data_IF_459132962557
#
_entry.id   IF_459132962557
#
_cell.length_a   1.000
_cell.length_b   1.000
_cell.length_c   1.000
_cell.angle_alpha   90.00
_cell.angle_beta   90.00
_cell.angle_gamma   90.00
#
_symmetry.space_group_name_H-M   'P 1'
#
loop_
_entity.id
_entity.type
_entity.pdbx_description
1 polymer ?
#
# COMPACT_ATOMS: atom_id res chain seq x y z
N UNK A 1 -17.22 -5.42 -0.17
CA UNK A 1 -16.04 -4.94 1.17
C UNK A 1 -15.21 -6.22 1.41
N UNK A 2 -15.49 -7.52 2.19
CA UNK A 2 -14.63 -8.28 2.81
C UNK A 2 -13.04 -9.16 2.14
N UNK A 3 -13.62 -8.79 0.73
CA UNK A 3 -12.84 -9.93 -0.10
C UNK A 3 -12.20 -8.32 -0.84
N UNK A 4 -12.00 -7.30 -1.23
CA UNK A 4 -11.30 -6.38 -1.75
C UNK A 4 -10.41 -5.78 -0.56
N UNK A 5 -10.80 -5.77 0.74
CA UNK A 5 -10.01 -5.44 1.48
C UNK A 5 -9.39 -6.14 2.21
N UNK A 6 -9.62 -7.28 1.81
CA UNK A 6 -8.36 -8.74 2.41
C UNK A 6 -7.68 -8.84 1.18
N UNK A 7 -7.67 -8.96 -0.55
CA UNK A 7 -6.78 -8.49 -1.24
C UNK A 7 -6.08 -7.41 -1.68
N UNK A 8 -6.40 -6.20 -0.61
CA UNK A 8 -5.87 -4.93 -1.19
C UNK A 8 -4.62 -5.35 0.30
N UNK A 9 -5.33 -5.21 1.64
CA UNK A 9 -4.17 -5.40 2.76
C UNK A 9 -2.89 -6.35 2.19
N UNK A 10 -3.38 -7.38 1.95
CA UNK A 10 -2.35 -8.55 1.69
C UNK A 10 -0.86 -8.28 0.27
N UNK A 11 -1.96 -7.98 -1.06
CA UNK A 11 -1.00 -6.81 -1.52
C UNK A 11 0.19 -5.86 -0.92
N UNK A 12 -0.55 -4.92 0.00
CA UNK A 12 -0.05 -3.61 0.55
C UNK A 12 0.85 -4.09 1.38
N UNK A 13 0.80 -5.43 2.03
CA UNK A 13 1.70 -6.25 3.03
C UNK A 13 3.06 -6.66 1.87
N UNK A 14 3.13 -7.40 0.87
CA UNK A 14 3.83 -7.91 0.11
C UNK A 14 4.42 -6.78 -0.78
N UNK A 15 4.00 -5.79 -0.94
CA UNK A 15 4.82 -4.70 -1.53
C UNK A 15 5.34 -3.76 -0.79
N UNK A 16 5.32 -3.78 1.05
CA UNK A 16 5.52 -2.80 2.16
C UNK A 16 7.17 -2.86 2.46
N UNK A 17 8.06 -3.41 1.65
CA UNK A 17 9.46 -3.28 1.97
C UNK A 17 9.90 -2.34 0.50
N UNK A 18 9.46 -2.52 -0.74
CA UNK A 18 9.49 -1.45 -1.81
C UNK A 18 8.98 0.19 -1.16
N UNK A 19 7.54 0.03 -0.07
CA UNK A 19 7.26 1.38 0.29
C UNK A 19 8.44 1.53 1.53
N UNK A 20 8.81 0.81 1.98
CA UNK A 20 10.06 1.06 2.89
C UNK A 20 11.08 2.00 2.19
N UNK A 21 11.63 1.17 1.13
CA UNK A 21 12.43 1.98 0.51
C UNK A 21 12.51 3.26 0.01
N UNK A 22 11.54 3.53 -0.68
CA UNK A 22 10.55 4.65 -1.44
C UNK A 22 10.67 5.63 0.06
N UNK A 23 9.97 5.56 0.70
CA UNK A 23 10.15 6.31 2.51
C UNK A 23 11.58 6.88 3.08
N UNK A 24 12.47 5.93 2.66
CA UNK A 24 13.63 5.73 3.11
C UNK A 24 14.23 7.18 2.44
N UNK A 25 13.93 6.90 1.01
CA UNK A 25 14.67 7.97 0.04
C UNK A 25 14.16 9.26 -0.01
N UNK A 26 12.71 9.54 0.01
CA UNK A 26 12.01 10.74 0.58
C UNK A 26 12.29 11.55 1.84
N UNK A 27 13.02 10.89 3.10
CA UNK A 27 13.08 11.17 4.00
C UNK A 27 14.29 11.96 3.87
N UNK A 28 15.36 11.95 2.90
CA UNK A 28 16.46 12.58 2.50
C UNK A 28 15.98 13.72 2.01
N UNK A 29 16.18 15.20 2.58
CA UNK A 29 15.97 15.95 2.08
C UNK A 29 17.68 16.55 1.00
N UNK A 30 17.75 16.96 0.34
CA UNK A 30 18.75 17.43 -0.69
C UNK A 30 20.07 16.56 -0.33
N UNK A 31 19.80 15.10 -0.25
CA UNK A 31 21.15 14.46 -0.51
C UNK A 31 20.98 14.12 -2.02
N UNK A 32 22.05 13.28 -2.61
CA UNK A 32 22.36 12.44 -3.56
C UNK A 32 21.34 11.54 -3.93
N UNK A 33 20.57 11.35 -4.77
CA UNK A 33 19.65 10.29 -5.36
C UNK A 33 20.40 9.52 -5.79
N UNK A 34 20.59 8.08 -4.78
CA UNK A 34 21.31 7.00 -5.37
C UNK A 34 20.65 5.77 -5.60
N UNK A 35 20.96 4.73 -6.83
CA UNK A 35 20.32 4.16 -6.96
C UNK A 35 19.50 2.99 -6.51
N UNK A 36 18.31 2.86 -6.26
CA UNK A 36 16.96 2.11 -5.35
C UNK A 36 17.86 0.75 -4.60
N UNK A 37 18.92 -0.04 -5.77
CA UNK A 37 19.55 -0.90 -5.45
C UNK A 37 20.62 -0.43 -4.32
N UNK A 38 21.13 0.68 -4.78
CA UNK A 38 22.04 1.13 -3.47
C UNK A 38 21.92 1.27 -1.89
N UNK A 39 20.36 1.99 -2.15
CA UNK A 39 19.41 2.15 -0.95
C UNK A 39 19.18 1.03 -0.45
N UNK A 40 18.69 0.01 -1.59
CA UNK A 40 17.65 -0.95 -0.87
C UNK A 40 19.14 -2.05 0.31
N UNK A 41 20.19 -2.25 0.03
CA UNK A 41 21.88 -2.71 0.18
C UNK A 41 22.29 -1.64 1.59
N UNK A 42 22.01 -0.73 1.32
CA UNK A 42 22.27 0.01 2.33
C UNK A 42 21.42 0.44 3.78
N UNK A 43 20.19 0.14 3.53
CA UNK A 43 19.00 -0.07 4.33
C UNK A 43 19.10 -1.78 4.74
N UNK A 44 19.47 -2.35 3.97
CA UNK A 44 19.53 -4.29 4.32
C UNK A 44 21.01 -4.02 5.67
N UNK A 45 21.56 -3.64 4.96
CA UNK A 45 22.87 -3.93 6.20
C UNK A 45 22.86 -3.03 7.36
N UNK A 46 22.07 -1.52 7.53
CA UNK A 46 21.57 -0.60 8.88
C UNK A 46 20.16 -1.54 9.59
N UNK A 47 20.11 -2.38 8.70
CA UNK A 47 18.90 -2.91 9.51
C UNK A 47 19.10 -4.52 10.03
N UNK A 48 20.68 -4.63 10.33
CA UNK A 48 21.03 -5.86 10.64
C UNK A 48 21.27 -7.45 9.80
N UNK A 49 21.02 -6.91 8.50
CA UNK A 49 21.23 -8.18 7.30
C UNK A 49 19.75 -8.97 7.11
N UNK A 50 18.55 -8.09 7.66
CA UNK A 50 17.74 -8.97 7.97
C UNK A 50 16.10 -8.96 7.45
N UNK A 51 16.19 -8.98 6.27
CA UNK A 51 14.76 -8.98 5.71
C UNK A 51 13.20 -8.74 6.41
N UNK A 52 12.93 -9.23 7.56
CA UNK A 52 12.41 -9.33 8.62
C UNK A 52 12.31 -7.69 9.02
N UNK A 53 13.49 -7.38 9.46
CA UNK A 53 13.33 -5.78 9.70
C UNK A 53 12.93 -4.65 8.81
N UNK A 54 12.21 -5.39 7.91
CA UNK A 54 11.50 -4.48 6.54
C UNK A 54 9.85 -4.24 6.70
N UNK A 55 9.49 -5.34 7.75
CA UNK A 55 8.17 -5.65 8.09
C UNK A 55 7.62 -5.05 9.39
N UNK A 56 8.82 -4.16 10.02
CA UNK A 56 8.37 -3.72 10.94
C UNK A 56 7.54 -2.73 10.45
N UNK A 57 6.17 -2.63 11.01
CA UNK A 57 4.92 -1.87 10.69
C UNK A 57 3.87 -2.62 9.93
N UNK A 58 4.34 -3.46 9.16
CA UNK A 58 3.60 -4.20 8.25
C UNK A 58 1.86 -4.41 9.19
N UNK A 59 2.00 -4.91 9.84
CA UNK A 59 0.72 -4.90 10.75
C UNK A 59 -0.05 -4.22 10.76
N UNK A 60 0.73 -2.83 10.82
CA UNK A 60 -0.36 -1.16 10.83
C UNK A 60 -0.83 -1.10 9.80
N UNK A 61 0.10 -1.79 8.42
CA UNK A 61 -0.08 -1.25 7.03
C UNK A 61 -1.03 -1.89 6.54
N UNK A 62 -1.22 -3.25 7.00
CA UNK A 62 -2.57 -4.19 6.72
C UNK A 62 -3.82 -3.74 7.38
N UNK A 63 -3.80 -3.24 8.78
CA UNK A 63 -5.13 -3.03 9.24
C UNK A 63 -5.75 -1.46 8.38
N UNK A 64 -4.80 -0.76 8.55
CA UNK A 64 -5.26 0.97 7.53
C UNK A 64 -5.93 0.47 5.85
N UNK A 65 -5.11 -0.63 5.13
CA UNK A 65 -5.03 -0.83 4.15
C UNK A 65 -7.02 -1.73 3.96
N UNK A 66 -6.59 -2.50 5.28
CA UNK A 66 -8.13 -3.39 4.66
C UNK A 66 -8.99 -2.79 4.58
N UNK A 67 -9.02 -1.73 5.82
CA UNK A 67 -10.31 -0.71 6.04
C UNK A 67 -10.12 0.40 4.72
N UNK A 68 -9.07 0.98 4.32
CA UNK A 68 -9.02 1.43 3.43
C UNK A 68 -9.73 1.04 1.75
N UNK A 69 -9.01 -0.06 1.41
CA UNK A 69 -9.56 -0.71 0.09
C UNK A 69 -10.94 -1.27 0.72
N UNK A 70 -11.32 -1.99 1.73
CA UNK A 70 -12.83 -2.09 1.72
C UNK A 70 -13.60 -1.02 1.72
N UNK A 71 -13.92 0.24 1.98
CA UNK A 71 -13.93 0.93 2.09
C UNK A 71 -14.31 2.03 0.88
N UNK A 72 -13.26 1.69 -0.20
CA UNK A 72 -13.14 2.89 -1.17
C UNK A 72 -14.14 1.66 -2.28
N UNK A 73 -13.36 0.52 -2.64
CA UNK A 73 -14.22 -0.23 -3.41
C UNK A 73 -15.57 -0.57 -2.91
N UNK A 74 -16.29 -0.88 -1.86
CA UNK A 74 -17.67 -0.90 -1.68
C UNK A 74 -18.60 0.17 -1.89
N UNK A 75 -17.88 1.50 -1.64
CA UNK A 75 -18.54 2.98 -1.86
C UNK A 75 -18.30 2.86 -3.41
N UNK A 76 -17.54 2.74 -4.55
CA UNK A 76 -16.98 2.68 -5.79
C UNK A 76 -18.72 1.72 -6.30
N UNK A 77 -18.86 0.69 -5.80
CA UNK A 77 -19.81 -0.14 -6.30
C UNK A 77 -20.94 0.02 -6.05
N UNK A 78 -20.95 0.49 -4.60
CA UNK A 78 -22.76 1.41 -4.37
C UNK A 78 -22.64 2.60 -5.58
N UNK A 79 -22.18 3.77 -5.61
CA UNK A 79 -22.66 4.70 -6.01
C UNK A 79 -22.63 3.67 -7.97
N UNK A 80 -21.80 2.96 -8.51
CA UNK A 80 -21.96 2.38 -9.68
C UNK A 80 -23.20 2.07 -9.68
N UNK A 81 -23.60 1.29 -9.20
CA UNK A 81 -25.42 0.17 -8.82
C UNK A 81 -26.33 1.79 -8.64
N UNK A 82 -26.27 2.93 -8.02
CA UNK A 82 -26.90 3.70 -8.30
C UNK A 82 -27.10 4.48 -9.44
N UNK A 83 -26.06 4.69 -10.40
CA UNK A 83 -25.92 5.57 -11.26
C UNK A 83 -26.65 4.51 -12.38
N UNK A 84 -26.08 3.14 -12.33
CA UNK A 84 -26.42 2.17 -13.39
C UNK A 84 -28.49 2.48 -13.45
N UNK A 85 -28.66 2.57 -12.20
CA UNK A 85 -29.96 2.35 -12.17
C UNK A 85 -30.63 3.55 -12.75
N UNK A 86 -30.24 4.22 -12.25
CA UNK A 86 -30.97 5.75 -12.65
C UNK A 86 -30.46 5.78 -13.92
N UNK A 87 -29.61 5.31 -15.02
CA UNK A 87 -29.60 5.15 -16.43
C UNK A 87 -30.81 4.36 -16.67
N UNK A 88 -31.16 3.30 -16.52
CA UNK A 88 -31.81 2.63 -16.79
C UNK A 88 -33.79 2.75 -16.35
N UNK A 89 -33.49 3.55 -15.46
CA UNK A 89 -35.20 3.67 -15.18
C UNK A 89 -35.72 5.63 -15.96
N UNK A 90 -34.53 5.63 -16.84
CA UNK A 90 -34.47 7.00 -18.06
C UNK A 90 -35.22 6.49 -19.06
N UNK A 91 -34.59 5.46 -19.59
CA UNK A 91 -34.57 4.31 -20.64
C UNK A 91 -36.24 4.17 -20.69
#
# INVERSE_FOLDING_TARGET
FISCGLLGALLSTFIYPLNVLKNVQQSELGGRYDRPLKIFQSVYKQRGNSIKEFYIGAKWNFIRSLISWGIINSTYEYYLTILRKSILDNE
#
